data_IF_759634763992
#
_entry.id   IF_759634763992
#
_cell.length_a   1.000
_cell.length_b   1.000
_cell.length_c   1.000
_cell.angle_alpha   90.00
_cell.angle_beta   90.00
_cell.angle_gamma   90.00
#
_symmetry.space_group_name_H-M   'P 1'
#
loop_
_entity.id
_entity.type
_entity.pdbx_description
1 polymer ?
#
# COMPACT_ATOMS: atom_id res chain seq x y z
N UNK A 1 -53.44 -10.89 -7.50
CA UNK A 1 -51.41 -10.75 -8.27
C UNK A 1 -50.90 -12.12 -7.17
N UNK A 2 -50.39 -12.66 -8.27
CA UNK A 2 -50.49 -14.26 -8.92
C UNK A 2 -48.98 -14.53 -7.13
N UNK A 3 -49.14 -15.97 -7.11
CA UNK A 3 -48.15 -16.74 -6.08
C UNK A 3 -47.19 -16.90 -6.46
N UNK A 4 -47.13 -16.61 -8.04
CA UNK A 4 -45.81 -16.57 -9.18
C UNK A 4 -45.14 -15.60 -9.47
N UNK A 5 -45.46 -14.07 -8.75
CA UNK A 5 -44.83 -13.11 -8.57
C UNK A 5 -43.95 -12.80 -7.18
N UNK A 6 -44.99 -13.41 -6.15
CA UNK A 6 -44.42 -13.49 -4.57
C UNK A 6 -42.67 -14.32 -4.64
N UNK A 7 -42.70 -15.48 -5.41
CA UNK A 7 -41.38 -16.78 -5.16
C UNK A 7 -40.35 -15.96 -6.33
N UNK A 8 -40.80 -15.18 -7.38
CA UNK A 8 -39.87 -14.77 -8.04
C UNK A 8 -39.02 -13.79 -7.39
N UNK A 9 -39.81 -12.46 -6.56
CA UNK A 9 -39.24 -11.41 -6.48
C UNK A 9 -38.60 -11.98 -4.92
N UNK A 10 -39.02 -13.27 -4.34
CA UNK A 10 -37.94 -14.08 -3.08
C UNK A 10 -36.47 -14.88 -3.96
N UNK A 11 -36.99 -15.17 -4.74
CA UNK A 11 -36.00 -15.87 -5.30
C UNK A 11 -34.64 -15.07 -5.95
N UNK A 12 -35.33 -13.94 -6.55
CA UNK A 12 -34.06 -12.85 -7.17
C UNK A 12 -33.61 -12.01 -5.84
N UNK A 13 -34.48 -11.67 -5.03
CA UNK A 13 -34.13 -10.85 -4.05
C UNK A 13 -32.58 -11.70 -2.82
N UNK A 14 -33.06 -12.99 -2.58
CA UNK A 14 -32.65 -14.01 -2.53
C UNK A 14 -30.69 -13.92 -3.18
N UNK A 15 -30.99 -14.53 -4.24
CA UNK A 15 -29.76 -14.10 -4.79
C UNK A 15 -28.69 -12.81 -5.51
N UNK A 16 -29.33 -11.74 -5.06
CA UNK A 16 -29.12 -10.12 -4.76
C UNK A 16 -28.25 -10.30 -3.24
N UNK A 17 -28.59 -10.57 -1.95
CA UNK A 17 -28.70 -10.32 -0.95
C UNK A 17 -27.16 -11.48 -1.10
N UNK A 18 -27.61 -12.81 -1.37
CA UNK A 18 -26.02 -13.69 -1.71
C UNK A 18 -25.07 -13.29 -2.69
N UNK A 19 -25.66 -12.55 -3.70
CA UNK A 19 -24.11 -12.07 -4.31
C UNK A 19 -23.54 -11.12 -4.00
N UNK A 20 -24.39 -10.35 -2.99
CA UNK A 20 -23.99 -9.20 -2.33
C UNK A 20 -22.93 -9.68 -1.21
N UNK A 21 -23.19 -11.12 0.03
CA UNK A 21 -22.56 -11.73 1.02
C UNK A 21 -21.15 -12.02 0.25
N UNK A 22 -21.22 -12.77 -0.81
CA UNK A 22 -19.93 -13.52 -1.48
C UNK A 22 -19.05 -12.20 -2.24
N UNK A 23 -19.28 -11.27 -2.41
CA UNK A 23 -18.69 -10.02 -2.74
C UNK A 23 -17.70 -9.51 -1.69
N UNK A 24 -18.80 -9.31 -0.54
CA UNK A 24 -17.88 -8.53 0.64
C UNK A 24 -17.21 -9.63 1.09
N UNK A 25 -17.04 -11.13 0.97
CA UNK A 25 -16.22 -11.67 1.47
C UNK A 25 -14.98 -11.59 0.75
N UNK A 26 -15.43 -12.04 -0.85
CA UNK A 26 -14.00 -11.95 -1.56
C UNK A 26 -13.33 -10.62 -1.59
N UNK A 27 -13.74 -9.80 -0.87
CA UNK A 27 -13.63 -7.97 -0.60
C UNK A 27 -12.42 -8.26 0.46
N UNK A 28 -12.51 -9.16 1.80
CA UNK A 28 -12.26 -9.65 2.67
C UNK A 28 -11.28 -10.48 2.26
N UNK A 29 -10.99 -11.09 2.25
CA UNK A 29 -10.08 -12.67 1.30
C UNK A 29 -9.15 -11.36 0.77
N UNK A 30 -9.04 -10.41 -0.50
CA UNK A 30 -8.39 -10.09 -0.87
C UNK A 30 -7.60 -8.61 0.21
N UNK A 31 -7.85 -8.23 1.06
CA UNK A 31 -7.62 -7.25 2.01
C UNK A 31 -6.62 -8.12 3.13
N UNK A 32 -7.01 -9.44 3.18
CA UNK A 32 -6.23 -9.71 4.33
C UNK A 32 -4.76 -10.53 3.30
N UNK A 33 -5.12 -10.94 2.49
CA UNK A 33 -4.07 -11.04 1.69
C UNK A 33 -2.91 -9.95 1.09
N UNK A 34 -3.14 -8.90 1.05
CA UNK A 34 -2.62 -7.87 0.87
C UNK A 34 -1.84 -7.21 2.33
N UNK A 35 -2.69 -7.45 3.53
CA UNK A 35 -1.63 -6.84 4.93
C UNK A 35 -1.02 -7.99 4.69
N UNK A 36 -0.62 -9.61 4.75
CA UNK A 36 0.10 -10.66 4.68
C UNK A 36 1.08 -10.12 3.88
N UNK A 37 0.86 -9.48 2.98
CA UNK A 37 1.98 -9.13 1.88
C UNK A 37 3.17 -8.16 2.29
N UNK A 38 2.21 -6.86 2.70
CA UNK A 38 2.81 -6.00 3.32
C UNK A 38 3.66 -6.19 4.23
N UNK A 39 3.66 -6.96 5.12
CA UNK A 39 3.97 -7.74 6.64
C UNK A 39 4.96 -8.34 6.06
N UNK A 40 5.09 -9.03 4.78
CA UNK A 40 5.98 -10.08 4.83
C UNK A 40 7.40 -9.58 4.08
N UNK A 41 6.72 -8.25 3.24
CA UNK A 41 7.87 -7.22 2.39
C UNK A 41 8.26 -6.17 3.64
N UNK A 42 7.88 -6.13 4.84
CA UNK A 42 8.64 -5.06 5.66
C UNK A 42 9.23 -6.11 6.62
N UNK A 43 8.97 -7.29 6.88
CA UNK A 43 9.81 -8.33 7.61
C UNK A 43 11.08 -8.37 6.93
N UNK A 44 11.07 -8.45 5.79
CA UNK A 44 12.02 -8.62 4.44
C UNK A 44 13.07 -7.61 4.23
N UNK A 45 12.14 -6.70 4.56
CA UNK A 45 13.56 -5.09 4.17
C UNK A 45 14.13 -4.41 5.30
N UNK A 46 13.47 -5.10 7.11
CA UNK A 46 14.11 -4.88 8.26
C UNK A 46 15.17 -5.41 8.13
N UNK A 47 15.49 -6.65 7.62
CA UNK A 47 16.28 -7.90 7.60
C UNK A 47 17.18 -6.99 6.88
N UNK A 48 17.06 -6.69 5.35
CA UNK A 48 18.36 -6.12 4.70
C UNK A 48 18.49 -5.11 5.19
N UNK A 49 18.07 -4.05 5.88
CA UNK A 49 18.41 -2.60 6.35
C UNK A 49 18.16 -2.64 7.81
N UNK A 50 19.21 -3.57 8.31
CA UNK A 50 18.32 -2.94 10.19
C UNK A 50 19.30 -1.93 10.15
N UNK A 51 18.02 -1.64 11.47
CA UNK A 51 18.49 0.00 11.89
C UNK A 51 18.66 -0.09 13.71
N UNK A 52 18.95 0.12 14.40
CA UNK A 52 18.99 0.05 16.09
C UNK A 52 17.69 1.81 16.30
N UNK A 53 16.60 2.25 15.78
CA UNK A 53 16.14 2.72 15.00
C UNK A 53 14.45 2.00 15.05
N UNK A 54 12.76 3.03 15.94
CA UNK A 54 11.80 2.01 15.63
C UNK A 54 11.89 1.87 14.23
N UNK A 55 11.06 0.60 14.03
CA UNK A 55 10.21 0.66 12.51
C UNK A 55 9.42 1.81 12.39
N UNK A 56 8.81 1.84 11.42
CA UNK A 56 7.65 2.53 10.94
C UNK A 56 6.16 1.34 11.31
N UNK A 57 5.12 2.09 12.27
CA UNK A 57 3.96 1.68 11.67
C UNK A 57 3.71 1.33 10.03
N UNK A 58 3.27 0.56 9.96
CA UNK A 58 2.23 0.52 8.64
C UNK A 58 0.56 0.33 9.18
N UNK A 59 0.11 0.92 8.22
CA UNK A 59 -1.66 1.03 7.98
C UNK A 59 -2.40 1.42 7.07
N UNK A 60 -3.27 0.87 6.48
CA UNK A 60 -3.81 0.94 5.45
C UNK A 60 -5.28 1.77 5.48
N UNK A 61 -5.41 2.70 4.46
CA UNK A 61 -6.48 3.30 4.30
C UNK A 61 -7.54 3.21 3.62
N UNK A 62 -8.91 3.60 3.45
CA UNK A 62 -9.70 3.16 2.77
C UNK A 62 -10.26 4.66 1.54
N UNK A 63 -9.68 5.86 2.80
CA UNK A 63 -9.92 6.86 2.10
C UNK A 63 -9.37 6.95 0.42
N UNK A 64 -10.15 7.91 -0.19
CA UNK A 64 -9.55 8.67 -1.16
C UNK A 64 -8.46 9.01 -1.78
N UNK A 65 -7.03 8.84 -2.23
CA UNK A 65 -6.09 9.97 -2.19
C UNK A 65 -5.37 9.86 -3.43
N UNK A 66 -4.91 10.89 -3.66
CA UNK A 66 -3.70 11.17 -4.88
C UNK A 66 -2.41 10.14 -5.10
N UNK A 67 -2.43 9.34 -4.08
CA UNK A 67 -1.31 8.78 -3.61
C UNK A 67 -1.60 7.75 -3.51
N UNK A 68 -0.55 6.64 -3.91
CA UNK A 68 -0.79 5.29 -3.58
C UNK A 68 -0.23 4.70 -1.92
N UNK A 69 0.77 5.21 -1.55
CA UNK A 69 1.54 5.28 -0.31
C UNK A 69 1.98 6.98 0.25
N UNK A 70 2.20 6.81 1.48
CA UNK A 70 3.24 7.81 2.19
C UNK A 70 3.29 7.64 2.99
N UNK A 71 4.95 8.11 3.51
CA UNK A 71 5.45 7.55 4.85
C UNK A 71 5.48 9.29 6.00
N UNK A 72 4.81 9.11 6.76
CA UNK A 72 4.56 10.15 7.80
C UNK A 72 5.64 10.35 8.64
N UNK A 73 6.81 11.33 8.45
CA UNK A 73 7.83 10.84 9.71
C UNK A 73 7.86 11.67 10.87
N UNK A 74 7.05 12.47 11.01
CA UNK A 74 6.50 13.32 12.50
C UNK A 74 5.99 11.85 13.56
N UNK A 75 5.15 10.85 12.74
CA UNK A 75 4.66 9.98 13.71
C UNK A 75 4.50 8.71 13.37
N UNK A 76 5.94 8.48 12.54
CA UNK A 76 6.79 7.55 12.19
C UNK A 76 5.68 6.22 11.53
N UNK A 77 4.80 6.52 10.83
CA UNK A 77 3.95 5.75 9.68
C UNK A 77 3.90 5.77 8.45
N UNK A 78 3.70 4.26 8.01
CA UNK A 78 3.42 4.68 6.57
C UNK A 78 2.10 4.02 6.49
N UNK A 79 1.10 4.91 5.80
CA UNK A 79 0.07 4.70 4.99
C UNK A 79 -0.18 4.40 3.35
N UNK A 80 -0.87 3.31 3.39
CA UNK A 80 -1.16 2.64 1.86
C UNK A 80 -2.41 2.96 1.80
N UNK A 81 -3.07 3.46 0.56
CA UNK A 81 -4.39 3.54 0.04
C UNK A 81 -4.72 2.38 -0.78
N UNK A 82 -5.13 1.69 0.25
CA UNK A 82 -6.26 0.07 -0.64
C UNK A 82 -6.55 0.56 -2.40
N UNK A 83 -7.73 1.45 -1.96
CA UNK A 83 -8.12 1.80 -3.48
C UNK A 83 -7.30 2.29 -4.90
N UNK A 84 -6.24 2.28 -4.37
CA UNK A 84 -4.85 2.65 -5.97
C UNK A 84 -4.15 1.73 -5.82
N UNK A 85 -4.13 0.47 -4.64
CA UNK A 85 -3.07 -0.58 -4.89
C UNK A 85 -4.18 -1.94 -5.99
N UNK A 86 -3.48 -1.84 -6.83
CA UNK A 86 -4.20 -2.49 -7.74
C UNK A 86 -3.46 -4.13 -8.01
N UNK A 87 -2.41 -4.38 -7.99
CA UNK A 87 -1.68 -5.69 -8.19
C UNK A 87 -0.60 -5.65 -6.93
N UNK A 88 -0.43 -7.34 -6.58
CA UNK A 88 0.65 -7.68 -5.52
C UNK A 88 2.23 -6.23 -5.77
N UNK A 89 2.72 -6.46 -7.27
CA UNK A 89 3.59 -5.80 -7.63
C UNK A 89 3.81 -4.36 -7.20
N UNK A 90 2.45 -3.74 -7.85
CA UNK A 90 2.35 -2.22 -7.14
C UNK A 90 2.51 -2.22 -5.57
N UNK A 91 1.79 -3.22 -5.13
CA UNK A 91 1.59 -3.15 -3.37
C UNK A 91 3.09 -3.53 -3.61
N UNK A 92 4.14 -4.10 -3.35
CA UNK A 92 5.62 -4.02 -2.94
C UNK A 92 6.39 -2.72 -3.19
N UNK A 93 5.54 -2.46 -4.82
CA UNK A 93 6.92 -1.64 -5.08
C UNK A 93 6.70 -0.05 -4.40
N UNK A 94 5.33 0.04 -4.07
CA UNK A 94 5.09 1.55 -2.69
C UNK A 94 5.36 1.20 -1.35
N UNK A 95 5.13 -0.04 -1.16
CA UNK A 95 5.38 -0.32 0.58
C UNK A 95 7.28 0.04 0.39
N UNK A 96 7.67 -0.31 -0.34
CA UNK A 96 9.24 -0.66 -0.63
C UNK A 96 9.79 0.98 -0.56
N UNK A 97 9.03 2.03 -1.80
CA UNK A 97 9.40 3.08 -1.59
C UNK A 97 9.35 4.43 -0.57
N UNK A 98 7.80 3.73 -0.21
CA UNK A 98 7.94 4.72 1.40
C UNK A 98 8.56 4.09 2.99
N UNK A 99 9.07 2.95 2.94
CA UNK A 99 10.23 2.35 3.63
C UNK A 99 11.57 2.61 3.06
N UNK A 100 11.61 2.98 1.93
CA UNK A 100 12.79 3.69 1.37
C UNK A 100 13.05 5.42 2.16
N UNK A 101 12.06 6.13 2.11
CA UNK A 101 11.53 7.33 2.61
C UNK A 101 12.20 7.26 4.35
N UNK A 102 11.44 6.28 4.74
CA UNK A 102 11.67 6.01 6.12
C UNK A 102 13.33 5.65 6.41
N UNK A 103 14.02 5.12 6.27
CA UNK A 103 15.23 4.39 6.17
C UNK A 103 16.32 5.79 5.84
N UNK A 104 15.87 6.45 5.06
CA UNK A 104 16.59 7.83 4.27
C UNK A 104 16.55 8.36 5.83
N UNK A 105 15.43 9.53 6.00
CA UNK A 105 15.32 10.03 6.91
C UNK A 105 15.95 9.42 8.25
N UNK A 106 16.45 7.93 8.26
CA UNK A 106 16.69 7.86 9.90
C UNK A 106 18.11 7.77 9.94
N UNK A 107 18.53 7.56 8.35
CA UNK A 107 20.06 7.51 8.53
C UNK A 107 20.72 9.15 8.20
N UNK A 108 19.70 10.11 8.21
CA UNK A 108 20.37 11.21 7.69
C UNK A 108 20.31 11.58 6.18
N UNK A 109 20.28 10.32 5.15
CA UNK A 109 20.94 10.76 4.08
C UNK A 109 19.53 11.58 3.35
N UNK A 110 18.26 11.56 3.98
CA UNK A 110 17.69 12.98 3.15
C UNK A 110 17.84 13.89 3.48
N UNK A 111 17.83 15.11 2.64
CA UNK A 111 18.21 16.39 2.69
C UNK A 111 16.94 16.79 3.18
N UNK A 112 17.60 17.84 4.26
CA UNK A 112 15.68 19.08 5.04
C UNK A 112 15.81 19.43 3.99
N UNK A 113 15.87 19.96 3.01
CA UNK A 113 15.70 20.99 2.20
C UNK A 113 14.39 20.38 1.08
N UNK A 114 14.02 18.92 1.39
CA UNK A 114 12.84 18.52 0.64
C UNK A 114 11.81 19.08 0.55
N UNK A 115 10.97 20.45 1.28
CA UNK A 115 10.05 21.30 0.85
C UNK A 115 10.76 22.14 -0.27
N UNK A 116 11.53 22.47 -0.02
CA UNK A 116 12.30 23.59 -0.96
C UNK A 116 12.21 23.03 -2.05
N UNK A 117 12.89 21.77 -2.19
CA UNK A 117 13.03 21.35 -3.64
C UNK A 117 11.44 20.82 -4.01
N UNK A 118 10.63 20.36 -3.19
CA UNK A 118 9.25 20.12 -3.89
C UNK A 118 8.28 21.52 -4.70
N UNK A 119 9.07 22.49 -3.45
CA UNK A 119 8.71 23.62 -4.51
C UNK A 119 9.29 24.17 -5.81
N UNK A 120 10.16 23.81 -5.86
CA UNK A 120 11.26 24.22 -7.01
C UNK A 120 10.46 23.44 -8.32
N UNK A 121 10.93 22.25 -8.22
CA UNK A 121 11.02 21.00 -8.92
C UNK A 121 9.87 20.05 -9.15
N UNK A 122 8.83 20.52 -7.98
CA UNK A 122 7.16 19.61 -7.89
C UNK A 122 7.70 18.44 -7.99
N UNK A 123 6.52 17.90 -7.32
CA UNK A 123 6.74 15.90 -6.53
C UNK A 123 7.07 15.01 -7.74
N UNK A 124 7.16 15.30 -9.26
CA UNK A 124 7.76 14.48 -9.88
C UNK A 124 9.02 14.34 -10.40
N UNK A 125 9.87 15.67 -10.56
CA UNK A 125 10.87 15.85 -10.84
C UNK A 125 11.50 16.07 -9.62
N UNK A 126 10.99 15.73 -8.35
CA UNK A 126 12.59 15.82 -6.71
C UNK A 126 13.03 14.46 -7.11
N UNK A 127 14.07 15.59 -6.53
CA UNK A 127 15.47 14.49 -7.02
C UNK A 127 15.00 13.06 -5.86
N UNK A 128 14.58 13.65 -4.64
CA UNK A 128 14.77 12.73 -3.60
C UNK A 128 13.73 11.20 -3.69
N UNK A 129 12.45 11.82 -4.89
CA UNK A 129 11.32 11.07 -5.22
C UNK A 129 11.90 10.32 -6.17
N UNK A 130 12.60 10.63 -7.10
CA UNK A 130 13.25 10.09 -8.47
C UNK A 130 13.83 9.23 -7.75
N UNK A 131 14.96 9.39 -6.56
CA UNK A 131 16.19 8.39 -5.86
C UNK A 131 15.13 7.50 -5.31
N UNK A 132 14.28 7.39 -4.78
CA UNK A 132 13.48 6.21 -4.11
C UNK A 132 12.45 5.59 -4.85
N UNK A 133 11.83 5.83 -5.91
CA UNK A 133 11.13 5.36 -6.79
C UNK A 133 12.27 4.42 -7.72
N UNK A 134 13.56 4.90 -7.85
CA UNK A 134 14.52 3.74 -8.99
C UNK A 134 14.81 2.86 -7.39
N UNK A 135 15.62 3.16 -6.69
CA UNK A 135 15.65 2.52 -5.43
C UNK A 135 14.63 1.15 -5.32
N UNK A 136 13.30 1.16 -5.07
CA UNK A 136 12.10 1.12 -4.76
C UNK A 136 11.89 0.00 -6.00
N UNK A 137 12.15 0.50 -7.19
CA UNK A 137 12.28 -0.41 -8.46
C UNK A 137 13.14 -1.78 -8.69
N UNK A 138 14.43 -1.37 -7.63
CA UNK A 138 15.58 -2.81 -7.67
C UNK A 138 15.22 -3.50 -6.67
N UNK A 139 14.59 -2.78 -5.49
CA UNK A 139 14.24 -3.69 -4.09
C UNK A 139 13.01 -4.70 -4.34
N UNK A 140 11.85 -4.15 -5.08
CA UNK A 140 10.96 -5.14 -5.47
C UNK A 140 11.33 -6.31 -6.60
N UNK A 141 12.32 -5.95 -7.57
CA UNK A 141 12.91 -6.99 -7.89
C UNK A 141 13.28 -7.82 -7.61
N UNK A 142 14.63 -7.80 -6.30
CA UNK A 142 15.34 -8.31 -5.72
C UNK A 142 14.36 -9.05 -4.32
N UNK A 143 13.70 -8.61 -4.26
CA UNK A 143 12.30 -9.38 -2.70
C UNK A 143 11.77 -10.38 -3.91
N UNK A 144 10.62 -10.42 -5.52
CA UNK A 144 10.03 -10.95 -5.86
C UNK A 144 11.03 -11.76 -6.17
N UNK A 145 12.18 -12.08 -6.88
CA UNK A 145 13.56 -13.18 -7.10
C UNK A 145 13.86 -13.88 -5.71
N UNK A 146 13.56 -13.70 -4.76
CA UNK A 146 13.92 -14.30 -3.54
C UNK A 146 12.68 -14.94 -2.38
N UNK A 147 11.47 -14.70 -3.47
CA UNK A 147 10.48 -14.69 -2.18
C UNK A 147 9.45 -15.08 -3.18
N UNK A 148 8.71 -14.94 -4.09
CA UNK A 148 8.28 -15.25 -5.56
C UNK A 148 8.71 -16.56 -6.30
#
# INVERSE_FOLDING_TARGET
>A
MDTFFKWYFLIVGGLFIISFFLKKLECTKEDVLVEELVDDVCSWFYIMYPLRKSYPRVIFSNKKSDYDGIYQFHINTVTLYNKNLKSHSQTIEVTLHELTHWYLIRTEKMSREYDEQLNQYGYENHPQEIWCRAVAAELSKHYIDQRL
#
